data_IF_277813121341
#
_entry.id   IF_277813121341
#
_cell.length_a   1.000
_cell.length_b   1.000
_cell.length_c   1.000
_cell.angle_alpha   90.00
_cell.angle_beta   90.00
_cell.angle_gamma   90.00
#
_symmetry.space_group_name_H-M   'P 1'
#
loop_
_entity.id
_entity.type
_entity.pdbx_description
1 polymer ?
#
# COMPACT_ATOMS: atom_id res chain seq x y z
N UNK A 1 15.25 -56.73 3.78
CA UNK A 1 14.16 -56.51 4.45
C UNK A 1 14.08 -55.00 5.06
N UNK A 2 14.93 -55.02 6.02
CA UNK A 2 14.72 -53.69 6.58
C UNK A 2 15.19 -52.39 5.68
N UNK A 3 16.08 -52.29 4.83
CA UNK A 3 16.66 -51.24 4.11
C UNK A 3 15.23 -50.78 2.94
N UNK A 4 14.40 -52.10 2.54
CA UNK A 4 13.55 -51.77 1.34
C UNK A 4 12.32 -51.20 2.08
N UNK A 5 11.87 -51.86 3.05
CA UNK A 5 10.65 -50.82 3.71
C UNK A 5 11.21 -49.40 3.80
N UNK A 6 12.50 -49.07 4.63
CA UNK A 6 12.94 -47.98 4.42
C UNK A 6 12.61 -46.81 3.39
N UNK A 7 13.28 -47.44 2.02
CA UNK A 7 13.32 -47.00 1.01
C UNK A 7 11.59 -46.48 0.32
N UNK A 8 10.74 -47.58 0.70
CA UNK A 8 9.08 -47.47 0.49
C UNK A 8 8.87 -46.06 1.51
N UNK A 9 8.84 -46.24 2.37
CA UNK A 9 8.53 -45.09 3.19
C UNK A 9 8.79 -43.50 3.40
N UNK A 10 10.21 -43.50 2.58
CA UNK A 10 10.99 -42.20 1.88
C UNK A 10 10.56 -42.16 0.64
N UNK A 11 9.96 -42.91 -0.13
CA UNK A 11 9.11 -42.39 -1.50
C UNK A 11 7.81 -42.02 -0.93
N UNK A 12 7.09 -42.73 -0.33
CA UNK A 12 5.63 -42.27 0.26
C UNK A 12 5.77 -40.69 0.50
N UNK A 13 6.71 -40.39 1.09
CA UNK A 13 6.68 -39.34 2.11
C UNK A 13 7.01 -38.21 0.79
N UNK A 14 8.26 -38.58 0.39
CA UNK A 14 8.21 -37.46 -1.02
C UNK A 14 6.78 -37.79 -1.89
N UNK A 15 6.78 -38.45 -2.08
CA UNK A 15 5.00 -38.50 -2.95
C UNK A 15 4.50 -37.52 -2.33
N UNK A 16 4.14 -37.45 -0.85
CA UNK A 16 2.43 -36.96 -0.48
C UNK A 16 3.51 -35.49 0.24
N UNK A 17 5.03 -35.09 -0.03
CA UNK A 17 5.68 -33.96 0.06
C UNK A 17 5.53 -33.52 -1.41
N UNK A 18 5.61 -34.03 -2.28
CA UNK A 18 5.51 -33.35 -3.91
C UNK A 18 3.83 -33.22 -3.92
N UNK A 19 2.55 -33.97 -3.65
CA UNK A 19 1.55 -33.74 -3.62
C UNK A 19 1.01 -32.52 -2.87
N UNK A 20 1.22 -32.45 -1.65
CA UNK A 20 0.98 -30.91 -0.77
C UNK A 20 1.75 -29.76 -1.72
N UNK A 21 2.82 -30.34 -1.70
CA UNK A 21 3.71 -29.03 -2.68
C UNK A 21 2.89 -28.31 -3.97
N UNK A 22 2.65 -29.14 -4.84
CA UNK A 22 1.50 -29.59 -6.04
C UNK A 22 0.25 -28.40 -5.49
N UNK A 23 -0.62 -28.85 -4.44
CA UNK A 23 -1.64 -28.47 -3.94
C UNK A 23 -1.42 -26.81 -3.05
N UNK A 24 0.01 -26.58 -2.74
CA UNK A 24 -0.14 -25.43 -2.30
C UNK A 24 0.37 -24.30 -3.43
N UNK A 25 0.56 -24.92 -4.65
CA UNK A 25 1.19 -23.76 -5.95
C UNK A 25 -0.81 -23.92 -6.50
N UNK A 26 -1.58 -23.99 -5.94
CA UNK A 26 -2.95 -24.22 -6.75
C UNK A 26 -3.66 -23.27 -5.48
N UNK A 27 -4.12 -22.03 -6.01
CA UNK A 27 -4.63 -20.68 -4.76
C UNK A 27 -5.99 -21.63 -5.36
N UNK A 28 -6.98 -21.18 -4.34
CA UNK A 28 -8.30 -20.75 -4.39
C UNK A 28 -8.80 -19.94 -5.38
N UNK A 29 -10.52 -20.13 -6.43
CA UNK A 29 -10.83 -19.62 -7.10
C UNK A 29 -10.87 -17.74 -6.34
N UNK A 30 -11.24 -16.97 -6.94
CA UNK A 30 -11.42 -15.84 -6.17
C UNK A 30 -12.89 -15.72 -5.67
N UNK A 31 -13.42 -15.08 -4.94
CA UNK A 31 -14.74 -14.92 -4.64
C UNK A 31 -15.81 -14.36 -5.49
N UNK A 32 -17.16 -14.99 -5.64
CA UNK A 32 -18.04 -14.14 -6.58
C UNK A 32 -18.63 -12.72 -6.05
N UNK A 33 -18.20 -11.74 -5.57
CA UNK A 33 -19.11 -11.11 -4.65
C UNK A 33 -20.68 -10.50 -5.30
N UNK A 34 -21.52 -10.49 -4.89
CA UNK A 34 -22.61 -10.12 -5.66
C UNK A 34 -23.44 -11.40 -6.12
N UNK A 35 -22.99 -12.85 -6.06
CA UNK A 35 -23.46 -14.15 -6.76
C UNK A 35 -24.60 -14.67 -5.58
N UNK A 36 -25.72 -15.12 -6.17
CA UNK A 36 -26.66 -15.90 -5.31
C UNK A 36 -25.94 -16.55 -4.41
N UNK A 37 -26.27 -16.58 -3.20
CA UNK A 37 -25.35 -17.00 -1.67
C UNK A 37 -23.80 -17.02 -1.67
N UNK A 38 -22.94 -15.49 -2.20
CA UNK A 38 -22.14 -15.38 -2.00
C UNK A 38 -22.20 -14.03 -1.30
N UNK A 39 -20.58 -13.09 -1.12
CA UNK A 39 -20.56 -12.27 -0.19
C UNK A 39 -21.42 -11.00 -0.65
N UNK A 40 -22.29 -10.27 0.00
CA UNK A 40 -23.37 -9.04 -0.63
C UNK A 40 -22.32 -7.85 -0.99
N UNK A 41 -22.29 -7.57 -1.61
CA UNK A 41 -22.17 -5.82 -2.51
C UNK A 41 -22.18 -4.98 -1.90
N UNK A 42 -21.54 -4.20 -0.35
CA UNK A 42 -21.97 -3.54 0.48
C UNK A 42 -21.60 -1.82 -0.14
N UNK A 43 -21.01 -1.80 -0.67
CA UNK A 43 -20.15 0.40 -2.10
C UNK A 43 -20.89 0.17 -3.00
N UNK A 44 -20.91 1.51 -3.43
CA UNK A 44 -20.82 1.59 -4.80
C UNK A 44 -19.60 1.11 -5.31
N UNK A 45 -19.59 0.38 -6.85
CA UNK A 45 -18.42 -0.04 -7.54
C UNK A 45 -18.58 1.05 -8.88
N UNK A 46 -17.68 1.16 -9.89
CA UNK A 46 -17.72 1.21 -11.13
C UNK A 46 -16.70 -0.09 -12.04
N UNK A 47 -17.30 -0.12 -13.26
CA UNK A 47 -16.76 -0.90 -14.17
C UNK A 47 -15.90 -0.29 -14.99
N UNK A 48 -15.04 -1.44 -14.63
CA UNK A 48 -13.46 -1.15 -15.76
C UNK A 48 -13.71 -1.87 -17.41
N UNK A 49 -12.59 -1.52 -18.03
CA UNK A 49 -12.99 -1.88 -19.67
C UNK A 49 -12.71 -3.24 -19.82
N UNK A 50 -11.98 -3.83 -18.85
CA UNK A 50 -12.10 -5.37 -18.41
C UNK A 50 -13.47 -5.88 -18.19
N UNK A 51 -14.09 -5.42 -17.45
CA UNK A 51 -15.74 -5.70 -17.06
C UNK A 51 -15.55 -6.22 -15.68
N UNK A 52 -14.07 -6.08 -14.50
CA UNK A 52 -14.31 -5.58 -13.37
C UNK A 52 -14.84 -4.88 -12.86
N UNK A 53 -15.18 -4.91 -11.54
CA UNK A 53 -15.62 -3.82 -10.56
C UNK A 53 -14.66 -3.18 -9.36
N UNK A 54 -14.26 -1.84 -9.20
CA UNK A 54 -14.14 -1.73 -8.56
C UNK A 54 -14.87 -0.61 -7.70
N UNK A 55 -15.00 -0.99 -6.06
CA UNK A 55 -15.77 -0.78 -5.06
C UNK A 55 -14.84 0.72 -4.64
N UNK A 56 -15.65 1.70 -3.78
CA UNK A 56 -15.02 2.93 -3.92
C UNK A 56 -15.95 3.67 -2.82
N UNK A 57 -15.27 4.78 -1.90
CA UNK A 57 -15.98 5.96 -1.25
C UNK A 57 -15.55 6.91 -1.48
N UNK A 58 -16.76 8.32 -1.58
CA UNK A 58 -15.96 9.78 -1.44
C UNK A 58 -16.22 10.48 -0.50
N UNK A 59 -15.30 11.16 0.02
CA UNK A 59 -15.23 11.70 0.98
C UNK A 59 -14.83 13.75 0.68
N UNK A 60 -14.73 14.31 1.72
CA UNK A 60 -14.41 15.86 1.38
C UNK A 60 -15.75 17.01 0.25
N UNK A 61 -15.29 17.54 0.06
CA UNK A 61 -16.17 18.36 -0.64
C UNK A 61 -16.33 17.78 -2.59
N UNK A 62 -17.71 18.00 -2.63
CA UNK A 62 -18.56 18.41 -3.60
C UNK A 62 -17.29 17.80 -4.91
N UNK A 63 -17.65 16.39 -5.47
CA UNK A 63 -16.64 16.63 -7.11
C UNK A 63 -16.71 17.95 -7.76
N UNK A 64 -17.83 18.31 -8.41
CA UNK A 64 -18.56 19.51 -9.05
C UNK A 64 -18.22 20.63 -8.36
N UNK A 65 -17.23 20.81 -7.09
CA UNK A 65 -17.32 22.16 -6.49
C UNK A 65 -15.81 22.01 -6.22
N UNK A 66 -15.17 20.88 -6.51
CA UNK A 66 -13.94 21.11 -5.44
C UNK A 66 -12.53 21.22 -6.79
N UNK A 67 -12.17 21.80 -6.04
CA UNK A 67 -10.50 22.40 -6.57
C UNK A 67 -9.34 21.66 -6.98
N UNK A 68 -9.43 20.56 -6.12
CA UNK A 68 -8.16 19.68 -5.90
C UNK A 68 -9.17 18.08 -6.07
N UNK A 69 -8.65 17.23 -6.55
CA UNK A 69 -9.30 15.62 -6.80
C UNK A 69 -7.64 15.08 -6.55
N UNK A 70 -8.28 14.00 -5.20
CA UNK A 70 -6.99 13.30 -5.14
C UNK A 70 -7.29 11.71 -4.70
N UNK A 71 -6.72 11.12 -5.49
CA UNK A 71 -7.49 9.37 -5.05
C UNK A 71 -6.40 9.00 -4.19
N UNK A 72 -6.44 8.27 -3.19
CA UNK A 72 -6.30 7.70 -1.94
C UNK A 72 -5.76 6.00 -2.16
N UNK A 73 -4.21 5.91 -2.06
CA UNK A 73 -4.37 4.21 -2.58
C UNK A 73 -4.06 3.63 -1.45
N UNK A 74 -5.05 2.42 -0.54
CA UNK A 74 -4.64 2.18 0.84
C UNK A 74 -3.29 1.32 0.67
N UNK A 75 -3.03 0.65 1.41
CA UNK A 75 -1.64 0.17 2.16
C UNK A 75 -1.77 -1.50 2.17
N UNK A 76 -1.41 -2.34 2.73
CA UNK A 76 -1.58 -3.99 3.18
C UNK A 76 -2.51 -4.31 4.00
N UNK A 77 -3.42 -4.94 3.98
CA UNK A 77 -4.60 -5.55 4.54
C UNK A 77 -5.28 -4.60 5.43
N UNK A 78 -5.64 -3.57 3.96
CA UNK A 78 -6.39 -2.18 4.32
C UNK A 78 -7.32 -2.06 3.56
N UNK A 79 -8.24 -1.38 3.43
CA UNK A 79 -9.60 -1.18 2.58
C UNK A 79 -9.77 0.44 2.34
N UNK A 80 -10.63 0.70 1.07
CA UNK A 80 -10.99 2.02 1.08
C UNK A 80 -11.51 2.85 2.54
N UNK A 81 -12.32 1.99 3.23
CA UNK A 81 -12.91 2.27 4.42
C UNK A 81 -11.66 3.10 5.54
N UNK A 82 -10.51 2.63 5.54
CA UNK A 82 -9.12 2.83 6.45
C UNK A 82 -9.03 4.98 6.28
N UNK A 83 -9.50 5.61 5.36
CA UNK A 83 -9.28 6.80 5.11
C UNK A 83 -8.10 7.10 5.04
N UNK A 84 -7.79 8.45 5.08
CA UNK A 84 -6.46 9.29 5.30
C UNK A 84 -6.67 10.26 6.16
N UNK A 85 -5.83 10.52 7.51
CA UNK A 85 -5.94 11.44 8.40
C UNK A 85 -5.58 12.71 7.97
N UNK A 86 -6.67 13.66 7.03
CA UNK A 86 -6.48 15.19 6.50
C UNK A 86 -7.72 15.85 7.59
N UNK A 87 -7.23 16.70 7.77
CA UNK A 87 -8.82 17.41 9.06
C UNK A 87 -9.56 17.71 7.97
N UNK A 88 -10.70 18.08 8.69
CA UNK A 88 -12.07 18.63 7.60
C UNK A 88 -11.56 20.06 7.02
N UNK A 89 -11.49 20.98 8.17
CA UNK A 89 -10.74 22.22 8.21
C UNK A 89 -10.14 22.46 6.79
N UNK A 90 -8.76 21.21 6.13
CA UNK A 90 -8.10 21.70 5.27
C UNK A 90 -8.53 21.56 4.32
N UNK A 91 -9.52 20.30 4.33
CA UNK A 91 -10.30 19.70 2.81
C UNK A 91 -11.18 20.43 2.76
N UNK A 92 -12.22 21.43 3.22
CA UNK A 92 -13.05 22.79 3.01
C UNK A 92 -12.07 23.78 2.67
N UNK A 93 -11.21 23.89 3.30
CA UNK A 93 -10.50 25.17 3.28
C UNK A 93 -9.54 25.16 1.58
N UNK A 94 -9.14 24.44 1.41
CA UNK A 94 -8.50 24.07 0.35
C UNK A 94 -9.31 23.11 -1.01
N UNK A 95 -10.62 22.77 -0.40
CA UNK A 95 -11.93 22.62 -1.73
C UNK A 95 -11.27 20.99 -2.42
N UNK A 96 -10.96 19.65 -1.42
CA UNK A 96 -10.49 18.67 -1.65
C UNK A 96 -11.38 17.79 -2.04
N UNK A 97 -11.79 17.00 -3.41
CA UNK A 97 -12.83 15.87 -3.40
C UNK A 97 -11.38 14.43 -3.27
N UNK A 98 -12.18 13.85 -2.37
CA UNK A 98 -11.10 12.57 -1.52
C UNK A 98 -11.80 11.12 -1.97
N UNK A 99 -10.79 10.43 -3.17
CA UNK A 99 -11.64 9.09 -3.82
C UNK A 99 -10.79 8.45 -3.02
N UNK A 100 -11.27 7.46 -2.49
CA UNK A 100 -11.05 5.99 -1.69
C UNK A 100 -11.02 4.83 -2.60
N UNK A 101 -10.74 3.86 -2.78
CA UNK A 101 -11.16 2.88 -3.47
C UNK A 101 -10.46 1.48 -3.05
N UNK A 102 -11.31 0.04 -3.67
CA UNK A 102 -10.74 -1.12 -2.98
C UNK A 102 -9.57 -0.95 -3.91
N UNK A 103 -8.48 -1.55 -3.61
CA UNK A 103 -7.66 -2.67 -4.88
C UNK A 103 -8.00 -3.61 -5.28
N UNK A 104 -7.63 -3.83 -6.47
CA UNK A 104 -8.28 -5.36 -7.30
C UNK A 104 -8.02 -6.37 -5.93
N UNK A 105 -8.82 -7.53 -6.01
CA UNK A 105 -8.71 -8.57 -4.43
C UNK A 105 -8.98 -8.10 -3.37
N UNK A 106 -9.10 -6.77 -3.16
CA UNK A 106 -9.72 -6.32 -1.83
C UNK A 106 -10.98 -5.75 -1.43
N UNK A 107 -11.49 -6.11 -0.37
CA UNK A 107 -12.73 -5.37 0.16
C UNK A 107 -14.14 -5.60 -0.97
N UNK A 108 -14.73 -4.78 -1.64
CA UNK A 108 -15.83 -5.12 -2.67
C UNK A 108 -15.35 -5.27 -4.13
N UNK A 109 -14.32 -4.66 -4.23
CA UNK A 109 -13.78 -5.16 -5.58
C UNK A 109 -13.05 -6.33 -6.06
N UNK A 110 -13.30 -6.61 -7.36
CA UNK A 110 -13.22 -7.82 -8.09
C UNK A 110 -11.73 -7.73 -8.00
N UNK A 111 -11.37 -9.37 -8.23
CA UNK A 111 -10.62 -9.63 -8.39
C UNK A 111 -9.71 -9.76 -9.54
N UNK A 112 -8.18 -9.68 -9.50
CA UNK A 112 -7.48 -9.48 -11.13
C UNK A 112 -6.52 -10.63 -11.24
N UNK A 113 -6.65 -11.66 -12.20
CA UNK A 113 -5.61 -13.02 -12.39
C UNK A 113 -4.44 -12.34 -13.07
N UNK A 114 -4.63 -11.08 -14.04
CA UNK A 114 -3.90 -10.59 -14.61
C UNK A 114 -2.53 -9.19 -14.10
N UNK A 115 -2.95 -9.31 -12.40
CA UNK A 115 -2.38 -8.50 -11.97
C UNK A 115 -1.37 -7.82 -11.58
N UNK A 116 -0.60 -6.55 -11.84
CA UNK A 116 0.77 -6.60 -11.98
C UNK A 116 0.60 -4.79 -11.94
N UNK A 117 1.92 -3.81 -11.79
CA UNK A 117 2.15 -3.25 -12.00
C UNK A 117 1.49 -2.12 -12.62
N UNK A 118 1.78 -2.22 -14.02
CA UNK A 118 0.94 -1.42 -14.87
C UNK A 118 -0.71 -1.50 -14.66
N UNK A 119 -1.17 -2.96 -14.41
CA UNK A 119 -2.96 -3.06 -13.93
C UNK A 119 -3.04 -2.47 -13.18
N UNK A 120 -2.11 -1.81 -11.95
CA UNK A 120 -3.00 -1.09 -11.24
C UNK A 120 -3.07 0.33 -11.17
N UNK A 121 -2.15 0.42 -11.66
CA UNK A 121 -1.78 2.20 -12.07
C UNK A 121 -2.98 2.27 -13.28
N UNK A 122 -3.59 1.19 -14.34
CA UNK A 122 -4.59 1.85 -15.11
C UNK A 122 -5.90 1.73 -14.10
N UNK A 123 -5.97 0.56 -13.24
CA UNK A 123 -7.11 0.92 -12.86
C UNK A 123 -7.58 1.85 -11.79
N UNK A 124 -6.37 2.43 -11.35
CA UNK A 124 -6.43 4.15 -11.36
C UNK A 124 -6.98 5.32 -11.70
N UNK A 125 -6.74 4.86 -13.35
CA UNK A 125 -6.72 6.13 -14.16
C UNK A 125 -8.00 5.52 -15.07
N UNK A 126 -8.57 4.48 -14.96
CA UNK A 126 -10.23 4.01 -15.55
C UNK A 126 -11.21 4.14 -14.38
N UNK A 127 -10.73 4.10 -13.01
CA UNK A 127 -11.68 4.67 -12.13
C UNK A 127 -11.35 5.82 -12.09
N UNK A 128 -10.92 6.59 -12.09
CA UNK A 128 -10.70 8.26 -12.65
C UNK A 128 -11.74 8.72 -13.72
N UNK A 129 -11.50 8.08 -14.40
CA UNK A 129 -12.14 8.20 -15.91
C UNK A 129 -13.83 7.85 -15.59
N UNK A 130 -13.94 6.66 -15.13
CA UNK A 130 -15.66 6.28 -14.75
C UNK A 130 -16.20 7.42 -13.46
N UNK A 131 -15.52 8.06 -12.90
CA UNK A 131 -15.88 8.70 -11.76
C UNK A 131 -15.92 10.24 -12.75
N UNK A 132 -15.60 10.61 -14.01
CA UNK A 132 -15.55 11.87 -14.41
C UNK A 132 -14.07 12.61 -13.43
N UNK A 133 -13.51 12.74 -13.12
CA UNK A 133 -12.52 13.19 -11.93
C UNK A 133 -11.58 14.33 -13.21
N UNK A 134 -11.72 14.40 -14.52
CA UNK A 134 -11.08 15.02 -15.32
C UNK A 134 -9.88 14.70 -16.27
N UNK A 135 -8.77 15.76 -16.40
CA UNK A 135 -8.30 15.07 -17.25
C UNK A 135 -6.67 14.57 -16.23
N UNK A 136 -6.15 15.61 -15.23
CA UNK A 136 -5.41 15.40 -14.35
C UNK A 136 -5.99 15.30 -12.70
N UNK A 137 -5.44 14.14 -12.30
CA UNK A 137 -6.05 14.06 -10.35
C UNK A 137 -4.64 14.07 -9.62
N UNK A 138 -4.55 14.08 -8.54
CA UNK A 138 -3.61 13.81 -7.62
C UNK A 138 -3.48 12.32 -7.06
N UNK A 139 -2.18 11.59 -6.58
CA UNK A 139 -2.52 10.51 -5.89
C UNK A 139 -1.69 10.41 -4.13
N UNK A 140 -1.97 10.15 -3.29
CA UNK A 140 -1.40 9.86 -2.45
C UNK A 140 -1.43 8.32 -2.05
N UNK A 141 -0.26 7.57 -1.70
CA UNK A 141 -0.33 6.30 -1.80
C UNK A 141 0.13 6.05 -0.43
N UNK A 142 0.02 5.43 -0.21
CA UNK A 142 0.25 5.03 1.69
C UNK A 142 0.92 3.38 1.91
N UNK A 143 2.18 3.25 2.22
CA UNK A 143 2.51 2.15 2.45
C UNK A 143 2.52 1.64 1.22
N UNK A 144 1.75 0.11 1.23
CA UNK A 144 1.81 -0.91 -0.01
C UNK A 144 0.94 -0.07 -0.89
N UNK A 145 0.17 1.27 -0.99
CA UNK A 145 -0.09 1.92 -2.00
C UNK A 145 0.73 2.62 -2.42
N UNK A 146 2.37 3.01 -1.67
CA UNK A 146 3.19 3.66 -2.69
C UNK A 146 4.18 3.21 -3.86
N UNK A 147 3.80 1.52 -3.77
CA UNK A 147 4.06 0.71 -5.56
C UNK A 147 2.99 1.42 -6.34
N UNK A 148 2.29 1.14 -6.37
CA UNK A 148 1.11 1.75 -6.53
C UNK A 148 1.19 3.55 -7.33
N UNK A 149 1.51 4.17 -6.76
CA UNK A 149 2.09 5.38 -6.97
C UNK A 149 3.07 5.65 -7.57
N UNK A 150 4.22 4.85 -7.32
CA UNK A 150 5.10 4.55 -8.47
C UNK A 150 4.60 3.85 -9.76
N UNK A 151 4.03 3.19 -9.86
CA UNK A 151 3.00 2.33 -11.07
C UNK A 151 2.92 3.49 -11.84
N UNK A 152 1.42 4.62 -11.10
CA UNK A 152 0.84 5.56 -11.98
C UNK A 152 1.89 7.03 -12.56
N UNK A 153 3.11 7.33 -11.74
CA UNK A 153 4.15 8.13 -11.75
C UNK A 153 5.06 7.31 -13.18
N UNK A 154 4.71 5.95 -13.72
CA UNK A 154 5.53 5.56 -14.97
C UNK A 154 4.60 5.24 -16.00
N UNK A 155 3.38 4.58 -15.69
CA UNK A 155 2.28 4.39 -16.65
C UNK A 155 1.43 4.82 -17.29
N UNK A 156 1.29 6.13 -16.34
CA UNK A 156 -0.16 6.92 -16.49
C UNK A 156 0.53 8.67 -16.29
N UNK A 157 1.55 8.75 -16.03
CA UNK A 157 1.66 10.60 -15.91
C UNK A 157 1.05 11.38 -16.30
N UNK A 158 0.95 11.33 -17.66
CA UNK A 158 -0.10 12.03 -18.24
C UNK A 158 -1.39 12.90 -17.76
N UNK A 159 -1.50 11.58 -16.41
CA UNK A 159 -3.13 11.69 -15.69
C UNK A 159 -3.06 12.19 -14.75
N UNK A 160 -1.80 12.58 -13.87
CA UNK A 160 -1.34 13.01 -12.65
C UNK A 160 -0.84 14.78 -12.85
N UNK A 161 -1.57 15.32 -11.82
CA UNK A 161 -1.46 16.79 -11.01
C UNK A 161 0.20 16.78 -10.06
N UNK A 162 0.33 15.56 -9.80
CA UNK A 162 0.89 15.24 -8.15
C UNK A 162 1.02 13.57 -7.70
N UNK A 163 1.76 13.99 -6.93
CA UNK A 163 1.94 12.51 -6.16
C UNK A 163 2.73 12.09 -4.93
N UNK A 164 2.02 12.00 -3.63
CA UNK A 164 2.58 12.01 -2.16
C UNK A 164 2.78 10.45 -1.82
N UNK A 165 4.08 10.13 -2.05
CA UNK A 165 4.15 8.54 -1.21
C UNK A 165 4.40 8.60 0.04
N UNK A 166 3.17 7.93 1.03
CA UNK A 166 3.60 8.01 2.45
C UNK A 166 4.33 6.70 3.07
N UNK A 167 5.29 6.90 3.89
CA UNK A 167 5.77 5.68 3.94
C UNK A 167 6.19 4.60 3.69
N UNK A 168 5.99 4.56 2.18
CA UNK A 168 5.72 3.79 0.83
C UNK A 168 6.73 2.90 1.16
N UNK A 169 6.34 1.39 0.54
CA UNK A 169 6.58 -0.17 0.08
C UNK A 169 7.93 -0.10 -0.61
N UNK A 170 8.85 -0.84 0.11
CA UNK A 170 10.37 -1.20 -0.87
C UNK A 170 10.65 -2.30 -1.34
N UNK A 171 11.03 -2.49 -2.61
CA UNK A 171 11.61 -4.10 -3.43
C UNK A 171 12.75 -3.95 -2.83
N UNK A 172 13.20 -4.97 -1.54
CA UNK A 172 14.41 -5.35 -1.66
C UNK A 172 15.51 -6.03 -2.62
N UNK A 173 14.70 -6.09 -3.77
CA UNK A 173 15.22 -6.69 -5.18
C UNK A 173 15.98 -6.05 -5.89
N UNK A 174 15.00 -4.64 -6.07
CA UNK A 174 15.51 -3.22 -6.75
C UNK A 174 17.11 -3.40 -7.27
N UNK A 175 17.72 -2.53 -8.16
CA UNK A 175 19.22 -2.53 -8.26
C UNK A 175 20.19 -1.74 -7.26
N UNK A 176 19.70 -2.03 -6.31
CA UNK A 176 20.36 -1.45 -5.21
C UNK A 176 21.91 -1.51 -4.50
N UNK A 177 22.51 -0.63 -4.56
CA UNK A 177 23.76 -0.84 -3.90
C UNK A 177 23.57 -2.02 -2.67
N UNK A 178 24.83 -2.92 -2.38
CA UNK A 178 24.77 -3.71 -2.09
C UNK A 178 24.69 -3.45 -0.48
N UNK A 179 25.49 -1.93 0.24
CA UNK A 179 25.25 -1.77 1.34
C UNK A 179 24.23 -1.08 1.75
N UNK A 180 23.41 -0.72 0.81
CA UNK A 180 22.07 -0.04 1.28
C UNK A 180 20.83 -1.21 1.59
N UNK A 181 21.32 -1.96 0.45
CA UNK A 181 19.98 -3.90 0.49
C UNK A 181 20.71 -4.05 2.21
N UNK A 182 21.51 -4.67 2.49
CA UNK A 182 22.06 -5.32 3.47
C UNK A 182 21.80 -4.84 4.84
N UNK A 183 22.13 -3.27 4.61
CA UNK A 183 21.18 -2.53 5.73
C UNK A 183 20.03 -2.25 5.95
N UNK A 184 19.00 -2.05 4.95
CA UNK A 184 17.81 -2.51 5.71
C UNK A 184 17.11 -3.07 5.32
N UNK A 185 17.23 -4.37 4.59
CA UNK A 185 16.99 -5.71 4.56
C UNK A 185 17.33 -7.05 5.70
N UNK A 186 18.66 -6.10 6.41
CA UNK A 186 19.25 -6.91 7.79
C UNK A 186 18.69 -6.80 8.91
N UNK A 187 18.15 -5.00 8.75
CA UNK A 187 16.73 -4.74 9.91
C UNK A 187 15.76 -5.68 10.48
N UNK A 188 15.47 -6.08 8.92
CA UNK A 188 13.84 -6.62 9.98
C UNK A 188 13.71 -7.69 10.64
N UNK A 189 12.96 -8.35 11.10
CA UNK A 189 12.61 -9.46 12.01
C UNK A 189 13.24 -10.85 10.48
N UNK A 190 13.82 -11.42 11.26
CA UNK A 190 14.09 -12.97 10.83
C UNK A 190 12.67 -13.61 9.99
N UNK A 191 11.71 -13.23 10.20
CA UNK A 191 10.00 -14.08 9.61
C UNK A 191 9.85 -13.36 8.92
N UNK A 192 10.40 -11.91 8.74
CA UNK A 192 9.83 -10.97 7.50
C UNK A 192 10.49 -11.07 6.62
N UNK A 193 11.96 -11.24 7.21
CA UNK A 193 13.01 -11.36 5.93
C UNK A 193 12.48 -13.10 5.16
N UNK A 194 12.73 -14.13 5.88
CA UNK A 194 11.72 -15.31 5.31
C UNK A 194 11.00 -15.40 4.48
N UNK A 195 9.66 -14.50 4.44
CA UNK A 195 8.44 -14.60 4.22
C UNK A 195 8.68 -13.46 2.78
N UNK A 196 9.42 -12.17 2.60
CA UNK A 196 9.41 -12.02 1.85
C UNK A 196 10.65 -12.04 0.86
N UNK A 197 10.89 -13.52 1.35
CA UNK A 197 12.23 -14.17 0.21
C UNK A 197 11.69 -15.50 -0.14
N UNK A 198 10.29 -15.74 0.40
CA UNK A 198 9.43 -16.52 -0.35
C UNK A 198 8.94 -16.21 -1.13
N UNK A 199 8.13 -14.46 -0.78
CA UNK A 199 7.69 -14.14 -1.80
C UNK A 199 8.33 -13.98 -3.08
N UNK A 200 9.81 -13.35 -3.17
CA UNK A 200 10.70 -13.17 -4.13
C UNK A 200 10.85 -14.49 -4.95
N UNK A 201 11.12 -15.43 -4.25
CA UNK A 201 11.90 -16.58 -4.70
C UNK A 201 11.18 -18.30 -5.29
N UNK A 202 9.75 -17.94 -4.33
CA UNK A 202 8.80 -19.65 -4.72
C UNK A 202 7.64 -18.65 -4.41
N UNK A 203 6.85 -17.53 -4.98
CA UNK A 203 5.96 -17.38 -5.20
C UNK A 203 4.80 -17.98 -4.89
N UNK A 204 4.99 -19.31 -5.99
CA UNK A 204 3.71 -20.06 -5.70
C UNK A 204 3.63 -20.53 -3.82
N UNK A 205 4.33 -20.71 -3.31
CA UNK A 205 4.59 -21.11 -2.16
C UNK A 205 4.15 -20.36 -1.09
N UNK A 206 3.98 -19.07 -1.47
CA UNK A 206 3.37 -17.76 -0.23
C UNK A 206 2.49 -18.00 0.54
N UNK A 207 1.37 -18.56 -0.47
CA UNK A 207 0.33 -18.40 0.34
C UNK A 207 0.10 -19.50 1.39
N UNK A 208 0.83 -20.84 0.80
CA UNK A 208 0.40 -21.62 2.16
C UNK A 208 1.78 -21.53 2.91
N UNK A 209 2.76 -20.65 3.44
CA UNK A 209 3.24 -20.37 3.88
C UNK A 209 2.54 -19.15 4.79
N UNK A 210 1.80 -18.44 4.62
CA UNK A 210 1.56 -17.18 4.90
C UNK A 210 -0.08 -17.92 5.92
N UNK A 211 -0.63 -19.26 5.48
CA UNK A 211 -2.28 -19.64 5.92
C UNK A 211 -2.03 -20.87 6.97
N UNK A 212 -0.54 -21.55 7.02
CA UNK A 212 0.00 -22.36 7.72
C UNK A 212 -0.38 -22.33 9.48
N UNK A 213 -0.53 -22.83 9.98
CA UNK A 213 -0.88 -22.57 11.39
C UNK A 213 0.56 -23.33 12.39
N UNK A 214 1.82 -24.30 11.84
CA UNK A 214 2.17 -24.77 12.43
C UNK A 214 3.78 -23.90 12.91
N UNK A 215 3.89 -22.52 12.58
CA UNK A 215 5.72 -21.80 12.05
C UNK A 215 4.83 -20.07 12.67
N UNK A 216 5.25 -18.86 13.38
CA UNK A 216 4.85 -17.81 13.33
C UNK A 216 5.49 -17.22 12.04
N UNK A 217 4.80 -16.69 11.34
CA UNK A 217 5.29 -15.92 10.16
C UNK A 217 5.09 -14.39 10.27
N UNK A 218 5.30 -13.75 9.15
CA UNK A 218 5.73 -12.13 9.20
C UNK A 218 5.10 -11.62 10.17
N UNK A 219 5.68 -10.92 11.16
CA UNK A 219 4.67 -10.00 12.28
C UNK A 219 4.13 -9.01 11.65
N UNK A 220 4.84 -8.06 10.38
CA UNK A 220 3.96 -7.26 9.80
C UNK A 220 2.83 -7.57 9.13
N UNK A 221 2.78 -8.50 8.30
CA UNK A 221 1.48 -9.48 7.86
C UNK A 221 0.52 -9.87 8.92
N UNK A 222 0.83 -10.09 9.71
CA UNK A 222 -0.14 -10.61 11.40
C UNK A 222 -0.82 -9.40 12.55
N UNK A 223 0.22 -7.89 11.74
CA UNK A 223 -0.04 -7.01 12.26
C UNK A 223 0.45 -7.02 13.99
N UNK A 224 1.16 -8.11 14.10
CA UNK A 224 2.19 -8.18 15.34
C UNK A 224 2.62 -7.03 16.01
N UNK A 225 2.57 -6.11 17.34
CA UNK A 225 3.48 -5.34 17.72
C UNK A 225 4.63 -4.98 17.96
N UNK A 226 5.44 -6.71 17.59
CA UNK A 226 6.44 -6.07 17.69
C UNK A 226 6.95 -5.88 15.95
N UNK A 227 6.21 -5.71 15.23
CA UNK A 227 6.35 -5.14 14.02
C UNK A 227 6.63 -3.49 13.42
N UNK A 228 6.20 -3.00 14.92
CA UNK A 228 6.24 -1.32 15.39
C UNK A 228 6.45 -1.11 16.09
N UNK A 229 7.02 0.69 16.01
CA UNK A 229 7.59 1.65 17.21
C UNK A 229 6.77 1.57 18.50
N UNK A 230 7.39 1.97 19.71
CA UNK A 230 6.08 1.87 20.78
C UNK A 230 5.47 3.64 20.68
N UNK A 231 5.73 4.23 19.57
CA UNK A 231 5.00 5.63 19.50
C UNK A 231 4.23 5.07 18.31
N UNK A 232 4.13 4.34 17.42
CA UNK A 232 3.15 3.76 16.36
C UNK A 232 2.37 2.90 17.33
N UNK A 233 2.75 2.15 18.11
CA UNK A 233 1.41 1.34 18.75
C UNK A 233 0.54 2.05 19.62
N UNK A 234 1.09 3.45 20.01
CA UNK A 234 0.49 4.10 20.82
C UNK A 234 -0.71 5.14 20.10
N UNK A 235 -0.04 5.16 19.41
CA UNK A 235 -1.00 6.21 18.16
C UNK A 235 -2.09 4.88 17.51
N UNK A 236 -1.74 3.63 16.87
CA UNK A 236 -2.68 2.88 16.03
C UNK A 236 -3.91 2.36 17.61
N UNK A 237 -3.17 2.31 18.64
CA UNK A 237 -4.20 2.04 19.69
C UNK A 237 -5.36 2.67 20.11
N UNK A 238 -4.48 4.37 20.03
CA UNK A 238 -5.78 5.51 20.24
C UNK A 238 -6.60 5.34 19.33
N UNK A 239 -6.06 5.22 18.28
CA UNK A 239 -6.90 5.43 16.79
C UNK A 239 -8.14 4.38 16.85
N UNK A 240 -7.81 3.23 17.33
CA UNK A 240 -8.54 1.72 17.57
C UNK A 240 -9.77 2.15 18.40
N UNK A 241 -9.44 2.82 19.72
CA UNK A 241 -10.35 3.14 20.97
C UNK A 241 -11.22 4.32 20.38
N UNK A 242 -10.69 5.20 19.41
CA UNK A 242 -11.37 6.46 18.74
C UNK A 242 -12.83 5.61 17.96
N UNK A 243 -11.99 4.64 17.70
CA UNK A 243 -13.27 4.03 16.33
C UNK A 243 -14.19 3.37 16.56
N UNK A 244 -13.75 3.07 17.83
CA UNK A 244 -15.03 1.66 18.81
C UNK A 244 -15.74 2.67 19.40
N UNK A 245 -15.62 3.61 20.11
CA UNK A 245 -15.65 4.84 20.88
C UNK A 245 -17.03 5.53 19.76
N UNK A 246 -16.67 6.13 18.44
CA UNK A 246 -17.62 6.36 17.47
C UNK A 246 -18.79 5.77 16.86
N UNK A 247 -18.45 4.09 17.42
CA UNK A 247 -19.07 3.19 15.97
C UNK A 247 -18.47 2.98 14.96
N UNK A 248 -17.47 3.66 14.15
CA UNK A 248 -16.67 3.61 12.97
C UNK A 248 -15.74 2.62 13.03
N UNK A 249 -15.88 1.67 13.49
CA UNK A 249 -15.08 0.68 13.81
C UNK A 249 -14.78 -0.10 11.69
N UNK A 250 -13.39 0.16 11.89
CA UNK A 250 -13.25 -0.73 10.30
C UNK A 250 -13.22 -1.99 10.40
N UNK A 251 -13.84 -2.77 9.72
CA UNK A 251 -14.11 -4.36 9.87
C UNK A 251 -12.50 -4.93 9.11
N UNK A 252 -11.36 -5.10 9.70
CA UNK A 252 -9.89 -5.63 9.01
C UNK A 252 -10.20 -6.93 7.94
N UNK A 253 -11.41 -7.86 8.45
CA UNK A 253 -11.69 -9.36 7.50
C UNK A 253 -12.16 -8.77 5.69
N UNK A 254 -12.76 -7.38 5.66
CA UNK A 254 -13.25 -7.12 4.62
C UNK A 254 -12.08 -7.07 3.82
N UNK A 255 -10.48 -6.57 4.65
CA UNK A 255 -9.54 -6.47 3.34
C UNK A 255 -9.72 -7.74 2.62
N UNK A 256 -9.67 -8.84 3.21
CA UNK A 256 -9.59 -10.49 2.14
C UNK A 256 -11.09 -10.69 2.23
N UNK A 257 -11.45 -10.59 1.85
CA UNK A 257 -13.33 -10.49 1.01
C UNK A 257 -12.98 -11.46 0.10
N UNK A 258 -11.85 -11.22 -0.87
CA UNK A 258 -12.09 -11.65 -1.82
C UNK A 258 -11.33 -13.30 -1.87
N UNK A 259 -10.56 -13.57 -0.57
CA UNK A 259 -9.67 -14.10 0.12
C UNK A 259 -8.05 -14.20 -0.12
N UNK A 260 -7.72 -14.59 0.66
CA UNK A 260 -6.13 -14.07 1.33
C UNK A 260 -5.19 -14.39 0.39
N UNK A 261 -5.37 -15.28 -0.59
CA UNK A 261 -4.48 -15.23 -2.25
C UNK A 261 -4.89 -14.28 -2.90
N UNK A 262 -5.97 -13.90 -3.13
CA UNK A 262 -6.07 -12.30 -4.14
C UNK A 262 -6.00 -10.85 -3.35
N UNK A 263 -5.96 -11.04 -1.96
CA UNK A 263 -5.52 -10.12 -1.33
C UNK A 263 -3.95 -9.91 -1.25
N UNK A 264 -3.47 -10.78 0.12
CA UNK A 264 -2.61 -10.54 0.96
C UNK A 264 -1.33 -11.11 0.33
N UNK A 265 -1.80 -12.50 -0.56
CA UNK A 265 -0.29 -12.72 -1.14
C UNK A 265 -0.15 -12.23 -2.50
N UNK A 266 -0.96 -11.85 -3.42
CA UNK A 266 -1.09 -11.07 -4.72
C UNK A 266 0.03 -9.76 -4.58
N UNK A 267 -0.45 -8.93 -2.98
CA UNK A 267 0.28 -7.75 -2.90
C UNK A 267 1.85 -8.10 -2.12
N UNK A 268 2.17 -9.35 -1.62
CA UNK A 268 3.13 -9.80 -1.87
C UNK A 268 4.10 -9.88 -2.66
N UNK A 269 3.15 -10.70 -3.28
CA UNK A 269 4.19 -11.07 -4.85
C UNK A 269 4.65 -10.15 -5.65
N UNK A 270 3.91 -9.09 -6.01
CA UNK A 270 4.19 -8.16 -6.86
C UNK A 270 5.37 -7.11 -5.88
N UNK A 271 5.17 -6.76 -4.76
CA UNK A 271 6.05 -5.90 -4.49
C UNK A 271 7.23 -6.47 -4.21
N UNK A 272 7.23 -7.73 -4.06
CA UNK A 272 8.92 -8.30 -3.90
C UNK A 272 9.39 -9.06 -4.93
N UNK A 273 8.07 -9.49 -6.47
CA UNK A 273 8.44 -9.69 -7.72
C UNK A 273 9.35 -9.06 -8.31
N UNK A 274 9.63 -9.58 -9.51
CA UNK A 274 10.75 -8.99 -10.51
C UNK A 274 9.89 -8.01 -11.60
N UNK A 275 10.25 -6.69 -11.07
CA UNK A 275 9.51 -5.10 -11.59
C UNK A 275 10.12 -5.02 -12.95
N UNK A 276 9.61 -4.87 -14.04
CA UNK A 276 9.66 -4.38 -15.44
C UNK A 276 10.45 -2.60 -14.81
N UNK A 277 9.61 -1.90 -14.13
CA UNK A 277 10.56 -0.60 -13.54
C UNK A 277 11.53 -0.85 -12.50
N UNK A 278 12.32 -0.18 -12.71
CA UNK A 278 13.39 0.54 -11.47
C UNK A 278 13.01 1.94 -10.87
N UNK A 279 12.13 1.96 -9.93
CA UNK A 279 12.10 3.30 -9.48
C UNK A 279 13.43 4.57 -9.39
N UNK A 280 14.44 3.51 -9.24
CA UNK A 280 15.57 4.82 -8.64
C UNK A 280 16.24 5.02 -10.26
N UNK A 281 15.85 4.74 -11.37
CA UNK A 281 16.26 5.23 -12.38
C UNK A 281 15.03 6.05 -13.47
N UNK A 282 13.84 6.31 -12.70
CA UNK A 282 12.39 7.12 -13.07
C UNK A 282 13.31 8.43 -13.48
N UNK A 283 12.65 8.72 -14.67
CA UNK A 283 12.57 10.33 -15.06
C UNK A 283 11.65 11.05 -14.56
N UNK A 284 12.07 12.61 -14.20
CA UNK A 284 11.38 12.97 -13.85
C UNK A 284 9.95 13.36 -14.52
N UNK A 285 8.60 12.92 -14.16
CA UNK A 285 7.21 12.98 -15.00
C UNK A 285 6.65 13.83 -14.67
N UNK A 286 6.99 15.55 -14.32
CA UNK A 286 6.83 17.16 -14.32
C UNK A 286 8.15 17.46 -14.50
N UNK A 287 8.67 17.60 -16.03
CA UNK A 287 9.59 18.55 -16.38
C UNK A 287 9.46 19.85 -16.01
N UNK A 288 8.27 20.49 -16.54
CA UNK A 288 7.95 21.74 -16.35
C UNK A 288 7.73 21.98 -14.96
N UNK A 289 7.98 21.47 -13.97
CA UNK A 289 7.39 21.65 -12.41
C UNK A 289 6.10 21.79 -12.26
N UNK A 290 5.15 21.26 -13.57
CA UNK A 290 3.56 21.21 -13.06
C UNK A 290 3.13 20.40 -12.50
N UNK A 291 3.95 19.56 -11.48
CA UNK A 291 3.39 18.51 -10.64
C UNK A 291 4.65 18.47 -9.47
N UNK A 292 4.03 18.23 -8.45
CA UNK A 292 4.99 17.61 -7.41
C UNK A 292 5.03 16.18 -6.66
N UNK A 293 5.97 15.64 -6.59
CA UNK A 293 6.50 14.12 -5.94
C UNK A 293 7.22 14.28 -4.89
N UNK A 294 6.52 13.61 -3.87
CA UNK A 294 7.08 13.40 -2.58
C UNK A 294 7.20 12.01 -1.83
N UNK A 295 8.10 12.54 -1.09
CA UNK A 295 8.30 10.44 -0.16
C UNK A 295 8.26 11.06 1.38
N UNK A 296 7.24 11.03 2.11
CA UNK A 296 6.98 10.92 3.32
C UNK A 296 7.82 10.09 4.17
N UNK A 297 8.61 9.64 5.11
CA UNK A 297 9.35 8.98 6.03
C UNK A 297 9.77 8.87 7.20
N UNK A 298 8.86 7.96 8.37
CA UNK A 298 9.93 7.95 9.32
C UNK A 298 10.65 7.86 9.66
N UNK A 299 11.94 8.47 10.52
CA UNK A 299 13.15 7.30 10.51
C UNK A 299 13.50 6.15 11.49
N UNK A 300 12.43 6.41 12.19
CA UNK A 300 12.48 4.62 13.40
C UNK A 300 11.58 3.89 12.64
N UNK A 301 10.74 4.09 11.25
CA UNK A 301 9.99 2.72 10.87
C UNK A 301 10.06 1.51 10.61
N UNK A 302 9.82 0.52 11.32
CA UNK A 302 10.27 -0.87 11.59
C UNK A 302 9.72 -1.58 10.38
N UNK A 303 8.71 -1.24 9.84
CA UNK A 303 8.29 -2.10 8.44
C UNK A 303 8.84 -1.78 7.29
N UNK A 304 9.22 -0.17 6.81
CA UNK A 304 9.87 0.36 5.91
C UNK A 304 10.78 0.87 6.16
N UNK A 305 12.43 0.26 5.94
CA UNK A 305 13.50 1.02 6.49
C UNK A 305 13.65 1.68 5.65
N UNK A 306 14.49 3.51 6.19
CA UNK A 306 14.71 4.60 5.47
C UNK A 306 15.90 4.48 4.43
N UNK A 307 16.67 3.67 4.79
CA UNK A 307 17.67 3.50 3.64
C UNK A 307 17.75 3.29 1.75
N UNK A 308 16.26 2.63 1.64
CA UNK A 308 16.25 2.25 -0.02
C UNK A 308 15.54 3.77 -0.13
N UNK A 309 14.65 4.72 0.82
CA UNK A 309 13.98 6.07 0.17
C UNK A 309 14.96 6.89 -0.16
N UNK A 310 16.08 7.03 1.00
CA UNK A 310 17.20 7.95 1.17
C UNK A 310 17.87 7.66 0.13
N UNK A 311 18.17 6.45 -0.52
CA UNK A 311 18.49 6.08 -2.04
C UNK A 311 18.07 6.26 -3.14
N UNK A 312 16.88 6.36 -3.18
CA UNK A 312 15.57 6.96 -3.91
C UNK A 312 15.72 8.25 -4.29
N UNK A 313 15.87 8.91 -3.10
CA UNK A 313 15.76 10.26 -3.11
C UNK A 313 16.91 10.86 -3.96
N UNK A 314 17.86 9.97 -3.40
CA UNK A 314 19.34 10.52 -3.92
C UNK A 314 19.73 10.45 -5.53
N UNK A 315 18.57 9.06 -5.83
CA UNK A 315 19.39 9.26 -7.46
C UNK A 315 17.67 9.94 -8.27
N UNK A 316 17.03 10.53 -7.66
CA UNK A 316 15.72 11.25 -7.97
C UNK A 316 15.35 12.61 -7.41
N UNK A 317 16.26 13.48 -7.88
CA UNK A 317 16.58 14.87 -7.33
C UNK A 317 15.52 15.99 -7.63
N UNK A 318 14.38 14.89 -8.36
CA UNK A 318 13.00 15.83 -8.39
C UNK A 318 12.21 15.35 -7.79
N UNK A 319 12.08 14.44 -6.55
CA UNK A 319 11.56 13.81 -5.59
C UNK A 319 12.05 14.09 -4.08
N UNK A 320 10.77 14.92 -3.71
CA UNK A 320 11.09 16.01 -2.29
C UNK A 320 11.04 14.53 -1.14
N UNK A 321 12.04 14.76 -0.49
CA UNK A 321 12.22 13.95 0.42
C UNK A 321 12.15 14.50 1.60
N UNK A 322 10.95 14.05 2.36
CA UNK A 322 10.91 14.57 3.83
C UNK A 322 10.97 13.12 4.84
N UNK A 323 11.79 13.78 5.55
CA UNK A 323 12.00 12.82 6.90
C UNK A 323 11.45 12.92 8.56
N UNK A 324 11.19 12.33 9.20
CA UNK A 324 10.66 12.56 10.20
C UNK A 324 11.44 11.92 11.39
N UNK A 325 12.28 12.52 12.11
CA UNK A 325 13.39 11.65 13.04
C UNK A 325 12.17 10.91 13.86
N UNK A 326 11.28 11.52 14.63
CA UNK A 326 10.57 10.77 15.54
C UNK A 326 9.41 9.99 15.07
N UNK A 327 9.31 9.16 13.79
CA UNK A 327 8.17 9.32 13.46
C UNK A 327 8.11 7.29 13.09
N UNK A 328 7.39 6.66 13.31
CA UNK A 328 7.32 5.11 12.56
C UNK A 328 7.00 4.94 11.53
N UNK A 329 5.83 4.08 11.29
CA UNK A 329 5.39 3.85 10.48
C UNK A 329 4.00 3.90 10.27
N UNK A 330 3.39 4.78 11.10
CA UNK A 330 2.27 5.69 11.64
C UNK A 330 2.43 6.72 11.30
N UNK A 331 3.42 7.59 11.05
CA UNK A 331 3.73 8.86 10.78
C UNK A 331 2.46 9.46 10.01
N UNK A 332 1.80 8.90 9.11
CA UNK A 332 0.94 9.95 8.49
C UNK A 332 -0.51 10.18 9.79
N UNK A 333 -0.32 9.48 10.75
CA UNK A 333 -1.40 9.79 11.94
C UNK A 333 -0.82 10.47 12.94
N UNK A 334 0.26 10.94 13.05
CA UNK A 334 0.61 12.01 13.82
C UNK A 334 -0.08 12.73 13.45
N UNK A 335 -0.24 13.89 14.75
CA UNK A 335 -1.76 15.38 14.56
C UNK A 335 -0.40 16.03 13.78
N UNK A 336 -1.25 16.85 12.67
CA UNK A 336 -1.08 17.66 11.50
C UNK A 336 -0.33 17.08 10.82
N UNK A 337 0.28 16.01 10.69
CA UNK A 337 1.48 15.43 9.27
C UNK A 337 0.35 14.68 8.26
N UNK A 338 -0.78 14.64 8.51
CA UNK A 338 -1.37 14.52 6.92
C UNK A 338 -1.77 15.43 6.16
N UNK A 339 -2.38 16.81 7.30
CA UNK A 339 -2.33 18.08 6.26
C UNK A 339 -1.10 18.82 5.82
N UNK A 340 -0.10 18.35 6.44
CA UNK A 340 1.57 19.06 5.90
C UNK A 340 1.26 18.45 4.26
N UNK A 341 1.14 16.38 4.24
CA UNK A 341 1.08 16.00 2.66
C UNK A 341 0.67 16.36 2.46
N UNK A 342 -0.62 17.01 2.34
CA UNK A 342 -2.13 17.40 1.05
C UNK A 342 -2.04 18.45 0.94
N UNK A 343 -1.42 19.40 2.06
CA UNK A 343 -1.14 20.82 1.60
C UNK A 343 0.35 20.94 0.49
N UNK A 344 1.23 20.27 0.52
CA UNK A 344 3.17 19.96 -0.17
C UNK A 344 1.95 19.70 -1.48
N UNK A 345 1.41 18.54 -1.27
CA UNK A 345 0.96 18.22 -2.67
C UNK A 345 0.27 18.51 -3.26
N UNK A 346 -0.77 19.73 -2.82
CA UNK A 346 -1.87 20.58 -3.91
C UNK A 346 -1.39 22.13 -4.16
N UNK A 347 -0.18 22.01 -3.08
CA UNK A 347 0.19 23.93 -3.24
C UNK A 347 1.92 23.98 -3.64
N UNK A 348 2.43 22.59 -3.27
CA UNK A 348 3.67 23.06 -3.35
C UNK A 348 4.61 23.17 -2.08
N UNK A 349 5.74 23.72 -1.64
CA UNK A 349 6.66 23.98 -0.92
C UNK A 349 6.38 25.80 -0.71
N UNK A 350 5.55 26.27 -1.63
CA UNK A 350 5.29 27.64 -1.57
C UNK A 350 4.75 28.56 -0.34
N UNK A 351 3.30 27.88 -0.30
CA UNK A 351 2.27 27.97 0.41
C UNK A 351 1.93 28.09 2.08
N UNK A 352 3.19 27.45 2.26
CA UNK A 352 2.70 27.61 4.14
C UNK A 352 2.75 29.05 4.88
N UNK A 353 1.47 29.21 5.67
CA UNK A 353 1.27 30.61 6.49
C UNK A 353 2.30 30.55 7.24
N UNK A 354 3.03 32.01 6.70
CA UNK A 354 3.84 32.50 7.87
C UNK A 354 3.53 32.74 9.44
N UNK A 355 4.11 31.25 10.02
CA UNK A 355 3.89 31.89 11.44
C UNK A 355 4.03 32.89 12.28
N UNK A 356 3.18 34.02 12.61
CA UNK A 356 3.78 35.23 13.13
C UNK A 356 4.52 34.67 14.37
N UNK A 357 5.68 35.05 14.51
CA UNK A 357 6.56 34.86 15.94
C UNK A 357 5.50 35.55 17.01
N UNK A 358 6.02 34.57 18.21
CA UNK A 358 5.01 34.72 19.28
C UNK A 358 5.85 36.12 19.99
N UNK A 359 4.64 36.77 19.88
CA UNK A 359 4.57 37.87 21.10
C UNK A 359 4.82 37.73 22.60
N UNK A 360 5.87 38.23 22.66
CA UNK A 360 6.93 38.51 23.50
C UNK A 360 6.01 38.50 24.58
N UNK A 361 5.56 37.97 26.07
CA UNK A 361 4.69 38.45 27.53
C UNK A 361 5.36 39.78 27.88
N UNK A 362 4.07 40.71 27.92
CA UNK A 362 4.35 41.88 28.43
C UNK A 362 4.69 41.12 30.09
#
# INVERSE_FOLDING_TARGET
>A
MKMVALSKVTLVFAAALLGWAYQATRPPPPAILGAPGGLPITSPRVRLKDGRHLAYTENGVHKENARYKVIFVHGFASTKESGFPVSQELVEELGVYMLFFDRAGYGDSDANPKRCLKSDATDVEELADALQLGDKFYVVGCSMGGYVAWSCLHYIPHRLAGASLVVPAVNYWWPLPDGVRRSAYGKLDSRDRRTFWIAHHAPPLLCAWLTQTWLPTSPIVRGERGAFTDKDWEILTELWRKQRESGQQVDRAKATRQGTYESLCRDLTILFGTWELDPTEMRNPFPDGEGVVSIWQGYEDRIVQVEIQRHVARRLPWVRYHERPEAGHALPDMDGVGDEIVRELLLGAGEAPQSEPPRAPQ
#
